data_IF_457774132866
#
_entry.id   IF_457774132866
#
_cell.length_a   1.000
_cell.length_b   1.000
_cell.length_c   1.000
_cell.angle_alpha   90.00
_cell.angle_beta   90.00
_cell.angle_gamma   90.00
#
_symmetry.space_group_name_H-M   'P 1'
#
loop_
_entity.id
_entity.type
_entity.pdbx_description
1 polymer ?
#
# COMPACT_ATOMS: atom_id res chain seq x y z
N UNK A 1 -22.10 -11.70 -0.96
CA UNK A 1 -21.14 -11.81 0.34
C UNK A 1 -20.84 -10.30 0.48
N UNK A 2 -20.88 -9.35 1.59
CA UNK A 2 -20.79 -7.87 1.85
C UNK A 2 -19.87 -7.96 1.57
N UNK A 3 -19.23 -6.63 0.86
CA UNK A 3 -18.28 -6.26 0.41
C UNK A 3 -18.08 -5.54 1.90
N UNK A 4 -16.80 -5.40 3.10
CA UNK A 4 -16.64 -4.61 3.51
C UNK A 4 -16.39 -3.08 3.09
N UNK A 5 -17.55 -2.17 4.30
CA UNK A 5 -16.82 -0.93 3.21
C UNK A 5 -15.82 -0.25 4.14
N UNK A 6 -14.96 0.21 3.63
CA UNK A 6 -13.79 0.74 4.28
C UNK A 6 -14.25 2.39 4.45
N UNK A 7 -13.84 2.61 5.52
CA UNK A 7 -14.14 3.89 6.40
C UNK A 7 -12.72 4.50 6.30
N UNK A 8 -12.74 5.49 5.68
CA UNK A 8 -11.69 6.23 5.51
C UNK A 8 -11.37 7.82 5.48
N UNK A 9 -10.48 8.42 5.61
CA UNK A 9 -10.54 9.98 5.47
C UNK A 9 -10.30 10.54 4.19
N UNK A 10 -10.72 11.66 3.45
CA UNK A 10 -10.25 11.98 2.11
C UNK A 10 -8.45 12.00 1.67
N UNK A 11 -8.16 12.22 3.01
CA UNK A 11 -6.25 12.42 2.65
C UNK A 11 -6.26 11.26 2.96
N UNK A 12 -6.63 10.27 3.65
CA UNK A 12 -6.12 8.63 2.94
C UNK A 12 -6.17 8.14 2.03
N UNK A 13 -7.02 8.55 1.42
CA UNK A 13 -7.88 7.96 -0.23
C UNK A 13 -6.80 8.70 -0.98
N UNK A 14 -5.84 9.83 -0.66
CA UNK A 14 -5.65 10.28 -1.85
C UNK A 14 -4.10 9.43 -2.21
N UNK A 15 -3.77 9.50 -0.36
CA UNK A 15 -2.36 8.70 -0.53
C UNK A 15 -2.46 7.34 -0.60
N UNK A 16 -3.72 6.60 -1.00
CA UNK A 16 -3.77 5.56 -1.48
C UNK A 16 -3.66 5.33 -3.10
N UNK A 17 -4.09 6.36 -3.44
CA UNK A 17 -4.03 7.02 -5.08
C UNK A 17 -2.84 7.42 -5.78
N UNK A 18 -2.43 7.96 -4.78
CA UNK A 18 -0.58 8.12 -5.08
C UNK A 18 0.49 6.80 -4.97
N UNK A 19 0.14 5.90 -4.07
CA UNK A 19 0.74 4.89 -3.68
C UNK A 19 0.50 3.67 -5.06
N UNK A 20 -1.25 3.74 -5.00
CA UNK A 20 -1.35 2.62 -6.14
C UNK A 20 -1.23 3.10 -7.69
N UNK A 21 -0.61 4.30 -8.04
CA UNK A 21 -0.83 4.91 -9.21
C UNK A 21 0.97 4.56 -9.14
N UNK A 22 1.45 5.09 -8.12
CA UNK A 22 3.43 4.73 -8.48
C UNK A 22 3.22 3.27 -8.73
N UNK A 23 2.86 2.52 -7.59
CA UNK A 23 2.95 1.02 -7.46
C UNK A 23 2.60 0.42 -8.93
N UNK A 24 1.71 0.72 -9.52
CA UNK A 24 0.95 0.34 -11.20
C UNK A 24 1.67 1.22 -12.65
N UNK A 25 2.69 2.00 -12.60
CA UNK A 25 3.29 2.62 -13.42
C UNK A 25 4.59 2.19 -13.07
N UNK A 26 5.45 2.82 -12.38
CA UNK A 26 7.06 3.03 -11.94
C UNK A 26 7.45 2.20 -11.54
N UNK A 27 6.57 1.68 -10.15
CA UNK A 27 7.04 0.17 -9.69
C UNK A 27 7.10 -0.86 -10.61
N UNK A 28 5.91 -1.89 -11.36
CA UNK A 28 5.55 -2.57 -12.17
C UNK A 28 6.74 -2.23 -13.02
N UNK A 29 7.26 -1.27 -13.59
CA UNK A 29 8.24 -0.83 -14.20
C UNK A 29 9.98 -1.47 -13.96
N UNK A 30 9.94 -0.66 -12.68
CA UNK A 30 11.04 -1.13 -11.42
C UNK A 30 11.61 -2.67 -11.12
N UNK A 31 10.65 -2.94 -10.96
CA UNK A 31 10.63 -4.65 -10.37
C UNK A 31 10.92 -5.46 -11.51
N UNK A 32 10.14 -5.15 -12.89
CA UNK A 32 10.48 -6.14 -13.95
C UNK A 32 12.01 -6.08 -14.49
N UNK A 33 12.78 -4.80 -14.38
CA UNK A 33 13.89 -4.72 -14.43
C UNK A 33 14.43 -5.30 -13.72
N UNK A 34 14.94 -4.95 -12.47
CA UNK A 34 15.13 -5.41 -11.19
C UNK A 34 15.42 -7.35 -11.43
N UNK A 35 14.48 -8.16 -12.33
CA UNK A 35 13.81 -9.33 -12.29
C UNK A 35 14.89 -10.04 -13.66
N UNK A 36 14.71 -8.87 -14.41
CA UNK A 36 15.53 -9.03 -16.00
C UNK A 36 17.12 -8.96 -15.46
N UNK A 37 17.94 -8.02 -14.61
CA UNK A 37 18.85 -8.08 -14.32
C UNK A 37 19.46 -9.36 -13.19
N UNK A 38 18.42 -9.80 -12.59
CA UNK A 38 18.93 -10.62 -11.73
C UNK A 38 19.20 -11.98 -12.70
N UNK A 39 18.03 -12.19 -13.97
CA UNK A 39 17.77 -13.21 -14.96
C UNK A 39 19.32 -13.67 -15.75
N UNK A 40 19.65 -12.65 -15.71
CA UNK A 40 21.18 -12.22 -16.67
C UNK A 40 21.87 -13.14 -15.68
N UNK A 41 21.96 -12.82 -14.50
CA UNK A 41 23.53 -13.01 -13.76
C UNK A 41 24.03 -14.76 -13.79
N UNK A 42 23.12 -15.74 -14.20
CA UNK A 42 23.16 -17.33 -14.17
C UNK A 42 22.11 -18.34 -14.12
N UNK A 43 22.88 -19.50 -13.64
CA UNK A 43 21.29 -20.46 -13.09
C UNK A 43 20.11 -20.05 -12.53
N UNK A 44 18.96 -19.77 -12.52
CA UNK A 44 18.33 -19.23 -12.03
C UNK A 44 17.72 -19.96 -11.12
N UNK A 45 17.85 -21.69 -11.01
CA UNK A 45 17.48 -22.41 -9.61
C UNK A 45 18.64 -21.97 -8.65
N UNK A 46 19.32 -21.17 -8.20
CA UNK A 46 20.50 -20.95 -7.61
C UNK A 46 20.16 -19.57 -7.19
N UNK A 47 20.06 -18.81 -7.89
CA UNK A 47 19.96 -17.18 -7.77
C UNK A 47 18.88 -16.68 -7.19
N UNK A 48 19.91 -16.40 -5.72
CA UNK A 48 18.75 -15.60 -4.68
C UNK A 48 18.60 -14.56 -4.94
N UNK A 49 19.04 -13.58 -6.09
CA UNK A 49 18.47 -12.11 -6.31
C UNK A 49 17.04 -12.43 -6.86
N UNK A 50 17.08 -13.66 -8.27
CA UNK A 50 16.01 -13.87 -8.87
C UNK A 50 14.95 -13.98 -7.74
N UNK A 51 15.26 -14.73 -6.76
CA UNK A 51 13.98 -15.37 -6.05
C UNK A 51 13.70 -14.27 -5.41
N UNK A 52 14.59 -13.25 -4.71
CA UNK A 52 14.22 -12.57 -3.38
C UNK A 52 13.51 -10.82 -4.38
N UNK A 53 13.46 -10.81 -5.66
CA UNK A 53 13.03 -9.90 -6.76
C UNK A 53 11.52 -10.21 -6.74
N UNK A 54 11.31 -11.80 -7.42
CA UNK A 54 10.21 -12.01 -7.50
C UNK A 54 9.34 -12.32 -6.27
N UNK A 55 9.43 -12.44 -5.30
CA UNK A 55 8.83 -12.52 -3.97
C UNK A 55 8.30 -10.80 -3.72
N UNK A 56 9.33 -10.05 -3.81
CA UNK A 56 8.48 -8.40 -3.66
C UNK A 56 8.07 -8.04 -4.76
N UNK A 57 8.28 -8.62 -6.19
CA UNK A 57 6.72 -8.32 -6.70
C UNK A 57 5.68 -9.09 -6.69
N UNK A 58 5.75 -10.35 -6.00
CA UNK A 58 4.49 -10.30 -5.09
C UNK A 58 4.32 -9.99 -4.12
N UNK A 59 4.84 -9.83 -3.34
CA UNK A 59 3.94 -8.32 -2.08
C UNK A 59 3.82 -7.30 -2.86
N UNK A 60 4.56 -6.62 -3.85
CA UNK A 60 4.19 -5.20 -4.67
C UNK A 60 2.77 -5.63 -5.35
N UNK A 61 2.61 -6.64 -5.65
CA UNK A 61 1.25 -7.09 -6.71
C UNK A 61 0.10 -7.07 -5.47
N UNK A 62 0.07 -7.70 -4.39
CA UNK A 62 -0.74 -8.24 -2.87
C UNK A 62 -0.97 -6.56 -2.68
N UNK A 63 -0.12 -5.79 -2.26
CA UNK A 63 0.12 -4.46 -2.27
C UNK A 63 -1.27 -3.67 -2.73
N UNK A 64 -1.11 -3.58 -4.06
CA UNK A 64 -1.92 -3.62 -5.19
C UNK A 64 -3.35 -3.48 -5.30
N UNK A 65 -3.61 -4.93 -5.35
CA UNK A 65 -5.05 -5.57 -5.21
C UNK A 65 -5.49 -4.87 -3.73
N UNK A 66 -4.76 -4.92 -2.18
CA UNK A 66 -5.15 -4.31 -1.06
C UNK A 66 -5.90 -2.64 -1.77
N UNK A 67 -4.98 -2.31 -2.24
CA UNK A 67 -5.17 -0.64 -2.32
C UNK A 67 -6.76 -0.99 -3.26
N UNK A 68 -6.44 -1.78 -4.13
CA UNK A 68 -7.71 -1.42 -5.41
C UNK A 68 -9.01 -1.61 -4.57
N UNK A 69 -8.72 -2.87 -3.56
CA UNK A 69 -10.07 -3.13 -3.14
C UNK A 69 -10.45 -1.80 -1.92
N UNK A 70 -9.41 -1.46 -1.03
CA UNK A 70 -10.07 -0.24 -0.45
C UNK A 70 -10.83 1.09 -1.46
N UNK A 71 -10.07 1.51 -2.60
CA UNK A 71 -10.48 2.20 -3.48
C UNK A 71 -11.71 2.21 -3.76
N UNK A 72 -12.10 0.86 -4.04
CA UNK A 72 -13.60 0.76 -4.74
C UNK A 72 -14.64 0.06 -3.95
N UNK A 73 -14.45 0.15 -2.49
CA UNK A 73 -15.04 0.33 -1.62
C UNK A 73 -14.79 0.84 0.01
N UNK A 74 -14.61 2.17 -0.42
CA UNK A 74 -14.98 2.95 0.57
C UNK A 74 -15.75 4.09 0.74
N UNK A 75 -16.14 4.41 2.01
CA UNK A 75 -17.24 5.36 2.60
C UNK A 75 -15.82 6.73 3.03
N UNK A 76 -16.13 7.85 2.56
CA UNK A 76 -15.83 8.92 3.19
C UNK A 76 -15.78 9.41 4.51
N UNK A 77 -15.34 9.83 5.71
CA UNK A 77 -15.30 10.49 7.13
C UNK A 77 -14.56 11.79 6.82
N UNK A 78 -15.42 12.83 7.58
CA UNK A 78 -15.04 14.05 8.05
C UNK A 78 -14.52 14.18 9.49
N UNK A 79 -13.85 14.77 9.62
CA UNK A 79 -12.78 15.01 10.88
C UNK A 79 -13.82 15.88 11.65
N UNK A 80 -15.00 15.68 12.59
CA UNK A 80 -15.34 16.57 12.98
C UNK A 80 -14.31 17.33 14.24
N UNK A 81 -13.91 18.80 13.85
CA UNK A 81 -12.97 19.64 14.28
C UNK A 81 -12.95 19.71 15.98
N UNK A 82 -13.92 19.05 16.64
CA UNK A 82 -13.91 19.66 18.42
C UNK A 82 -14.07 18.10 18.45
N UNK A 83 -14.02 16.89 18.29
CA UNK A 83 -13.89 15.36 19.20
C UNK A 83 -13.35 15.83 20.71
N UNK A 84 -13.76 16.23 21.69
CA UNK A 84 -13.65 15.66 22.80
C UNK A 84 -13.26 14.40 23.60
N UNK A 85 -13.74 13.32 22.38
CA UNK A 85 -13.36 11.83 22.87
C UNK A 85 -13.14 11.43 21.58
N UNK A 86 -12.01 10.78 21.84
CA UNK A 86 -11.17 9.66 20.83
C UNK A 86 -12.27 8.76 20.06
N UNK A 87 -12.41 9.36 18.61
CA UNK A 87 -13.38 8.30 17.97
C UNK A 87 -12.35 7.98 16.61
N UNK A 88 -13.39 6.81 15.84
CA UNK A 88 -12.87 6.28 14.50
C UNK A 88 -12.13 7.79 13.57
N UNK A 89 -10.38 7.56 13.09
CA UNK A 89 -10.53 8.71 12.04
C UNK A 89 -9.80 9.86 13.40
N UNK A 90 -9.51 9.81 14.55
CA UNK A 90 -8.73 10.69 15.12
C UNK A 90 -7.33 10.54 15.48
N UNK A 91 -6.20 11.60 15.22
CA UNK A 91 -5.18 11.85 15.56
C UNK A 91 -4.57 12.28 17.05
N UNK A 92 -4.33 11.52 17.94
CA UNK A 92 -4.09 11.97 19.23
C UNK A 92 -2.39 12.44 19.36
N UNK A 93 -2.30 13.36 20.02
CA UNK A 93 -0.71 13.42 20.72
C UNK A 93 -0.51 12.72 22.32
N UNK A 94 0.17 12.45 22.03
CA UNK A 94 0.82 11.47 23.43
C UNK A 94 1.90 12.98 23.95
N UNK A 95 1.42 13.43 24.98
CA UNK A 95 2.58 13.88 25.83
C UNK A 95 3.05 13.10 27.32
N UNK A 96 3.85 12.99 27.46
CA UNK A 96 4.48 12.03 28.56
C UNK A 96 5.22 12.95 29.60
N UNK A 97 4.59 13.63 30.93
CA UNK A 97 4.98 13.85 32.10
C UNK A 97 5.67 13.11 32.46
N UNK A 98 7.19 13.61 32.83
CA UNK A 98 8.06 12.29 33.28
C UNK A 98 7.62 11.32 35.05
#
# INVERSE_FOLDING_TARGET
MSQDIHRITQATLDKLREEHHHLTTVGRTEIARVIEAARSLGDLSENGDYHAAKDEQGKMEARIRQIDTVIRNHEIVERDGEATEVSYASIVAVVYDG
#
